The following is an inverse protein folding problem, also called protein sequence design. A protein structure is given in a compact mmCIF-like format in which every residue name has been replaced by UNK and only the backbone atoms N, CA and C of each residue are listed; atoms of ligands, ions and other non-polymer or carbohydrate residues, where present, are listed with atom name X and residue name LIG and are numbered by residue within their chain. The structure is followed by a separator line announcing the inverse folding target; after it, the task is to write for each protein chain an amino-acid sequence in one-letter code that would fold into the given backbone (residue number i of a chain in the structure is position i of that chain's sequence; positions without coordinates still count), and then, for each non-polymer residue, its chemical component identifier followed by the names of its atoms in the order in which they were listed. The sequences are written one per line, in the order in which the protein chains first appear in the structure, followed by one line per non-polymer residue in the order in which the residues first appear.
data_IF_934614884541
#
_entry.id   IF_934614884541
#
_cell.length_a   1.000
_cell.length_b   1.000
_cell.length_c   1.000
_cell.angle_alpha   90.00
_cell.angle_beta   90.00
_cell.angle_gamma   90.00
#
_symmetry.space_group_name_H-M   'P 1'
#
loop_
_entity.id
_entity.type
_entity.pdbx_description
1 polymer ?
#
# COMPACT_ATOMS: atom_id res chain seq x y z
N UNK A 1 -11.49 36.99 -30.09
CA UNK A 1 -10.88 35.68 -30.29
C UNK A 1 -9.74 35.65 -29.19
N UNK A 2 -9.81 34.85 -27.89
CA UNK A 2 -8.83 34.82 -27.07
C UNK A 2 -8.96 33.95 -25.96
N UNK A 3 -10.04 32.45 -26.43
CA UNK A 3 -10.15 31.36 -25.67
C UNK A 3 -9.38 30.32 -25.52
N UNK A 4 -8.82 29.59 -26.17
CA UNK A 4 -8.45 28.70 -26.83
C UNK A 4 -7.04 28.64 -26.72
N UNK A 5 -6.51 29.41 -26.29
CA UNK A 5 -4.88 29.12 -25.76
C UNK A 5 -4.75 29.01 -24.36
N UNK A 6 -5.36 28.87 -23.36
CA UNK A 6 -5.41 29.05 -21.84
C UNK A 6 -5.86 27.48 -21.30
N UNK A 7 -6.73 26.77 -22.17
CA UNK A 7 -7.44 25.72 -22.23
C UNK A 7 -6.38 25.01 -22.28
N UNK A 8 -5.54 25.11 -23.87
CA UNK A 8 -4.37 23.63 -23.70
C UNK A 8 -3.34 23.82 -23.04
N UNK A 9 -3.08 25.14 -22.31
CA UNK A 9 -2.11 25.22 -21.18
C UNK A 9 -2.26 24.84 -19.81
N UNK A 10 -3.61 24.59 -19.39
CA UNK A 10 -4.15 23.87 -18.10
C UNK A 10 -4.04 22.24 -18.23
N UNK A 11 -4.31 22.09 -19.86
CA UNK A 11 -4.15 20.82 -19.53
C UNK A 11 -2.95 20.06 -20.10
N UNK A 12 -2.15 20.61 -20.53
CA UNK A 12 -0.80 20.00 -20.60
C UNK A 12 -0.02 20.55 -18.90
N UNK A 13 -0.57 21.16 -18.25
CA UNK A 13 0.46 21.59 -16.89
C UNK A 13 -0.22 20.47 -16.37
N UNK A 14 -1.22 19.54 -16.67
CA UNK A 14 -2.36 18.69 -15.54
C UNK A 14 -1.39 17.50 -16.14
N UNK A 15 -0.97 17.44 -17.36
CA UNK A 15 -0.66 15.94 -17.91
C UNK A 15 1.04 16.09 -17.48
N UNK A 16 2.09 17.13 -17.46
CA UNK A 16 2.72 17.61 -17.12
C UNK A 16 3.24 17.39 -15.61
N UNK A 17 2.26 18.32 -14.71
CA UNK A 17 2.31 17.87 -13.02
C UNK A 17 1.80 16.13 -13.02
N UNK A 18 1.30 15.29 -13.70
CA UNK A 18 1.26 14.11 -13.78
C UNK A 18 2.44 13.28 -14.38
N UNK A 19 3.39 13.46 -15.36
CA UNK A 19 4.09 13.04 -15.79
C UNK A 19 5.44 13.08 -14.84
N UNK A 20 5.17 14.38 -13.96
CA UNK A 20 6.80 14.19 -12.69
C UNK A 20 6.11 13.36 -11.32
N UNK A 21 5.14 13.14 -11.66
CA UNK A 21 4.61 11.92 -10.35
C UNK A 21 5.12 10.74 -10.22
N UNK A 22 5.39 10.00 -12.05
CA UNK A 22 5.67 9.15 -12.02
C UNK A 22 6.99 8.92 -12.28
N UNK A 23 8.16 9.72 -11.92
CA UNK A 23 9.42 8.74 -12.13
C UNK A 23 8.98 7.51 -11.24
N UNK A 24 8.76 6.14 -12.03
CA UNK A 24 8.54 5.32 -11.33
C UNK A 24 10.15 4.58 -10.46
N UNK A 25 11.02 5.30 -9.38
CA UNK A 25 11.89 4.71 -9.06
C UNK A 25 11.32 3.35 -9.20
N UNK A 26 12.04 2.68 -9.68
CA UNK A 26 12.06 1.04 -9.78
C UNK A 26 12.39 0.29 -8.36
N UNK A 27 11.33 -0.33 -7.42
CA UNK A 27 11.64 -0.40 -6.40
C UNK A 27 12.54 -1.60 -6.23
N UNK A 28 13.26 -1.44 -5.13
CA UNK A 28 14.33 -2.62 -4.91
C UNK A 28 13.95 -3.86 -4.79
N UNK A 29 12.63 -3.57 -3.79
CA UNK A 29 11.93 -5.20 -3.34
C UNK A 29 10.36 -4.45 -3.54
N UNK A 30 9.74 -5.86 -3.97
CA UNK A 30 8.40 -5.91 -3.92
C UNK A 30 7.78 -6.65 -2.81
N UNK A 31 7.31 -5.99 -2.31
CA UNK A 31 6.52 -6.88 -1.30
C UNK A 31 4.99 -7.70 -1.20
N UNK A 32 4.67 -8.51 -1.42
CA UNK A 32 3.18 -9.16 -1.23
C UNK A 32 2.59 -9.16 0.44
N UNK A 33 1.31 -8.93 0.15
CA UNK A 33 0.91 -9.16 1.35
C UNK A 33 -0.64 -9.55 1.14
N UNK A 34 -0.79 -10.31 1.99
CA UNK A 34 -2.37 -10.97 1.86
C UNK A 34 -2.42 -11.56 3.52
N UNK A 35 -4.04 -11.76 3.63
CA UNK A 35 -4.36 -11.96 4.74
C UNK A 35 -5.57 -12.68 5.15
N UNK A 36 -5.89 -13.72 5.86
CA UNK A 36 -6.87 -14.73 6.17
C UNK A 36 -7.78 -14.15 7.70
N UNK A 37 -8.70 -14.65 7.88
CA UNK A 37 -9.37 -14.40 9.31
C UNK A 37 -10.39 -15.15 9.49
N UNK A 38 -10.21 -16.22 10.65
CA UNK A 38 -10.90 -17.35 11.33
C UNK A 38 -12.59 -16.29 12.21
N UNK A 39 -13.42 -16.05 11.05
CA UNK A 39 -14.40 -15.88 11.74
C UNK A 39 -14.62 -16.23 13.00
N UNK A 40 -14.77 -17.08 13.79
CA UNK A 40 -15.25 -17.61 14.94
C UNK A 40 -14.18 -17.38 15.92
N UNK A 41 -12.62 -17.23 15.64
CA UNK A 41 -11.84 -16.86 16.66
C UNK A 41 -11.70 -15.23 16.67
N UNK A 42 -12.03 -14.80 15.50
CA UNK A 42 -11.56 -13.35 15.41
C UNK A 42 -10.25 -13.31 15.07
N UNK A 43 -9.31 -14.38 14.87
CA UNK A 43 -7.45 -14.21 14.70
C UNK A 43 -7.46 -14.27 13.14
N UNK A 44 -7.00 -13.51 12.67
CA UNK A 44 -6.11 -13.60 11.70
C UNK A 44 -4.64 -14.44 11.21
N UNK A 45 -4.19 -14.48 10.39
CA UNK A 45 -2.98 -14.44 10.16
C UNK A 45 -2.53 -13.48 8.83
N UNK A 46 -1.69 -13.33 8.28
CA UNK A 46 -0.72 -12.25 7.57
C UNK A 46 0.45 -12.69 7.20
N UNK A 47 0.12 -12.95 5.52
CA UNK A 47 1.13 -13.60 4.73
C UNK A 47 2.41 -12.64 4.37
N UNK A 48 3.20 -12.27 3.66
CA UNK A 48 4.41 -11.50 3.44
C UNK A 48 5.33 -12.27 3.05
N UNK A 49 5.36 -11.84 1.30
CA UNK A 49 6.48 -12.00 0.71
C UNK A 49 6.89 -11.36 -0.38
N UNK A 50 8.60 -11.12 -0.18
CA UNK A 50 9.11 -10.36 -0.77
C UNK A 50 10.29 -10.75 -1.67
N UNK A 51 10.57 -10.43 -2.88
CA UNK A 51 11.06 -10.44 -3.77
C UNK A 51 11.99 -9.29 -4.39
N UNK A 52 13.22 -9.51 -4.81
CA UNK A 52 14.37 -8.50 -5.22
C UNK A 52 13.79 -8.39 -6.94
N UNK A 53 14.42 -7.40 -7.52
CA UNK A 53 14.13 -6.91 -8.88
C UNK A 53 14.32 -8.55 -9.93
N UNK A 54 15.91 -9.75 -9.81
CA UNK A 54 15.69 -10.45 -9.94
C UNK A 54 15.24 -11.70 -9.78
N UNK A 55 14.09 -11.21 -8.97
CA UNK A 55 13.18 -12.53 -9.12
C UNK A 55 13.73 -13.82 -7.64
N UNK A 56 14.65 -13.19 -6.81
CA UNK A 56 15.19 -13.98 -5.27
C UNK A 56 14.46 -13.38 -4.14
N UNK A 57 14.13 -14.85 -3.63
CA UNK A 57 13.22 -14.24 -2.93
C UNK A 57 13.79 -14.07 -1.33
N UNK A 58 13.69 -12.60 -1.14
CA UNK A 58 14.38 -11.63 -0.60
C UNK A 58 14.11 -12.02 1.29
N UNK A 59 12.88 -11.93 1.37
CA UNK A 59 11.67 -12.64 2.32
C UNK A 59 10.43 -13.54 2.46
N UNK A 60 10.44 -14.15 3.90
CA UNK A 60 8.87 -14.92 3.80
C UNK A 60 8.82 -14.18 5.31
N UNK A 61 7.55 -14.03 5.93
CA UNK A 61 7.39 -13.67 6.90
C UNK A 61 5.49 -13.82 7.38
N UNK A 62 5.14 -14.65 8.57
CA UNK A 62 3.72 -14.66 8.75
C UNK A 62 3.31 -14.04 9.89
N UNK A 63 2.48 -13.65 10.18
CA UNK A 63 2.06 -13.16 11.68
C UNK A 63 0.89 -13.29 11.83
N UNK A 64 0.46 -13.81 13.37
CA UNK A 64 -0.93 -14.53 13.81
C UNK A 64 -1.31 -12.84 14.76
N UNK A 65 -2.03 -12.01 14.70
CA UNK A 65 -2.95 -11.36 15.47
C UNK A 65 -4.24 -11.87 15.56
N UNK A 66 -4.69 -11.50 17.01
CA UNK A 66 -5.99 -11.52 17.54
C UNK A 66 -6.61 -10.59 17.84
N UNK A 67 -8.10 -10.72 17.86
CA UNK A 67 -9.29 -9.62 18.22
C UNK A 67 -9.25 -8.77 17.20
N UNK A 68 -9.15 -9.40 16.15
CA UNK A 68 -9.14 -8.13 14.08
C UNK A 68 -10.66 -8.34 14.04
N UNK A 69 -11.28 -6.85 14.22
CA UNK A 69 -12.66 -6.58 13.81
C UNK A 69 -13.00 -7.19 12.88
N UNK A 70 -12.99 -6.76 11.56
CA UNK A 70 -12.92 -7.31 10.10
C UNK A 70 -12.23 -8.11 9.05
N UNK A 71 -12.32 -8.90 8.17
CA UNK A 71 -11.46 -8.64 7.17
C UNK A 71 -10.96 -7.55 6.79
N UNK A 72 -11.38 -6.10 6.48
CA UNK A 72 -10.79 -5.59 5.89
C UNK A 72 -9.40 -4.47 6.80
N UNK A 73 -10.10 -5.07 8.36
CA UNK A 73 -9.14 -4.97 9.31
C UNK A 73 -7.74 -5.73 9.18
N UNK A 74 -8.00 -7.05 8.89
CA UNK A 74 -7.42 -8.30 8.46
C UNK A 74 -6.18 -7.90 7.39
N UNK A 75 -6.67 -7.15 6.21
CA UNK A 75 -5.98 -6.63 5.59
C UNK A 75 -4.96 -5.49 5.50
N UNK A 76 -5.97 -4.92 6.05
CA UNK A 76 -4.86 -3.04 6.80
C UNK A 76 -3.64 -3.52 7.25
N UNK A 77 -3.80 -4.57 8.66
CA UNK A 77 -3.41 -5.04 9.68
C UNK A 77 -1.32 -5.59 8.50
N UNK A 78 -1.91 -6.94 7.76
CA UNK A 78 -1.13 -6.81 6.81
C UNK A 78 -0.28 -6.42 5.81
N UNK A 79 -1.02 -5.47 5.16
CA UNK A 79 -0.40 -3.75 4.73
C UNK A 79 0.67 -3.51 5.58
N UNK A 80 0.30 -3.01 6.92
CA UNK A 80 1.23 -2.60 7.84
C UNK A 80 2.53 -3.48 8.31
N UNK A 81 2.06 -4.66 8.27
CA UNK A 81 3.15 -5.66 8.74
C UNK A 81 4.12 -5.54 7.55
N UNK A 82 3.69 -5.54 6.09
CA UNK A 82 4.58 -5.22 4.79
C UNK A 82 5.42 -3.97 5.10
N UNK A 83 4.85 -2.95 5.86
CA UNK A 83 5.29 -1.76 5.34
C UNK A 83 6.54 -1.31 6.76
N UNK A 84 6.44 -2.00 7.97
CA UNK A 84 7.32 -2.68 9.11
C UNK A 84 8.11 -3.47 8.30
N UNK A 85 7.93 -4.27 7.41
CA UNK A 85 9.14 -5.13 7.18
C UNK A 85 9.59 -4.35 6.11
N UNK A 86 9.34 -3.52 5.09
CA UNK A 86 9.89 -2.51 4.13
C UNK A 86 11.20 -1.91 5.08
N UNK A 87 10.64 -1.17 5.81
CA UNK A 87 11.43 -0.39 6.80
C UNK A 87 12.56 -1.09 7.57
N UNK A 88 12.32 -2.12 7.58
CA UNK A 88 13.22 -3.39 8.80
C UNK A 88 14.48 -3.84 7.46
N UNK A 89 14.12 -3.89 6.42
CA UNK A 89 14.97 -4.64 5.46
C UNK A 89 15.96 -3.42 5.13
N UNK A 90 15.57 -1.85 5.35
CA UNK A 90 16.72 -0.64 5.22
C UNK A 90 17.02 -0.60 3.56
N UNK A 91 15.81 -0.42 3.06
CA UNK A 91 16.36 -0.40 1.39
C UNK A 91 15.73 0.97 1.17
N UNK A 92 16.24 1.45 0.20
CA UNK A 92 16.00 2.83 -0.61
C UNK A 92 14.18 2.95 -0.95
N UNK A 93 13.65 1.89 -1.46
CA UNK A 93 12.61 1.74 -2.21
C UNK A 93 12.21 0.56 -1.77
N UNK A 94 10.57 0.43 -1.46
CA UNK A 94 10.31 -1.04 -1.45
C UNK A 94 8.50 -0.74 -2.09
N UNK A 95 7.58 -1.73 -2.62
CA UNK A 95 6.32 -1.44 -3.25
C UNK A 95 5.76 -2.50 -2.39
N UNK A 96 4.64 -2.06 -1.96
CA UNK A 96 4.01 -3.25 -1.32
C UNK A 96 2.81 -3.47 -2.17
N UNK A 97 2.25 -4.63 -2.24
CA UNK A 97 1.41 -4.97 -3.09
C UNK A 97 0.34 -5.30 -2.61
N UNK A 98 -1.22 -5.85 -2.41
CA UNK A 98 -2.21 -6.58 -1.60
C UNK A 98 -3.15 -6.34 -3.17
N UNK A 99 -4.33 -7.21 -2.62
CA UNK A 99 -5.41 -7.63 -3.50
C UNK A 99 -6.58 -6.44 -3.04
N UNK A 100 -6.54 -5.97 -1.74
CA UNK A 100 -7.72 -5.06 -1.40
C UNK A 100 -7.65 -3.90 -1.34
N UNK A 101 -8.44 -3.46 -2.47
CA UNK A 101 -8.43 -1.93 -3.36
C UNK A 101 -9.34 -1.52 -2.31
N UNK A 102 -9.66 -1.61 -1.71
CA UNK A 102 -10.00 -0.48 -0.43
C UNK A 102 -8.73 -0.29 0.19
N UNK A 103 -8.17 -1.05 0.93
CA UNK A 103 -6.59 -0.68 1.51
C UNK A 103 -5.75 0.13 0.75
N UNK A 104 -5.33 -0.67 -0.16
CA UNK A 104 -4.90 0.47 -1.36
C UNK A 104 -5.23 1.76 -1.72
N UNK A 105 -6.66 1.90 -1.28
CA UNK A 105 -7.27 3.15 -1.78
C UNK A 105 -6.72 4.05 -0.49
N UNK A 106 -7.12 3.44 1.02
CA UNK A 106 -6.66 4.48 1.95
C UNK A 106 -5.76 4.84 2.26
N UNK A 107 -4.48 3.85 1.87
CA UNK A 107 -3.32 4.49 2.26
C UNK A 107 -2.63 5.16 0.95
N UNK A 108 -3.47 5.48 0.04
CA UNK A 108 -2.86 6.91 -1.21
C UNK A 108 -4.07 7.85 -0.70
N UNK A 109 -4.97 7.83 -0.17
CA UNK A 109 -5.93 9.12 0.80
C UNK A 109 -4.71 10.33 0.93
N UNK A 110 -4.96 11.22 0.75
CA UNK A 110 -4.86 12.72 1.77
C UNK A 110 -5.26 12.71 2.81
N UNK A 111 -6.98 12.24 2.92
CA UNK A 111 -7.81 12.72 3.50
C UNK A 111 -7.61 11.84 5.28
N UNK A 112 -7.82 12.30 5.97
CA UNK A 112 -8.00 11.69 6.94
C UNK A 112 -8.90 10.38 7.15
N UNK A 113 -9.20 9.04 7.08
CA UNK A 113 -10.16 8.30 7.89
C UNK A 113 -10.82 8.33 9.38
N UNK A 114 -11.46 8.43 9.76
CA UNK A 114 -12.25 8.27 11.23
C UNK A 114 -12.62 6.93 11.29
N UNK A 115 -12.25 5.61 10.69
CA UNK A 115 -13.10 4.63 10.57
C UNK A 115 -12.07 4.12 11.43
N UNK A 116 -12.23 2.84 11.76
CA UNK A 116 -11.49 1.68 12.91
C UNK A 116 -10.53 1.45 12.23
N UNK A 117 -10.56 1.45 10.66
CA UNK A 117 -9.64 0.90 9.79
C UNK A 117 -8.37 2.03 9.69
N UNK A 118 -8.98 3.04 9.43
CA UNK A 118 -8.11 4.58 9.34
C UNK A 118 -7.34 4.55 10.35
N UNK A 119 -7.86 4.26 11.81
CA UNK A 119 -6.38 4.47 12.60
C UNK A 119 -5.08 3.31 12.40
N UNK A 120 -5.18 2.25 11.88
CA UNK A 120 -4.74 1.16 11.39
C UNK A 120 -3.37 1.91 10.27
N UNK A 121 -4.29 2.59 9.03
CA UNK A 121 -4.15 3.22 8.14
C UNK A 121 -2.85 4.21 8.17
N UNK A 122 -2.90 5.10 9.26
CA UNK A 122 -2.24 6.09 9.91
C UNK A 122 -0.89 5.91 10.06
N UNK A 123 -0.44 4.49 10.36
CA UNK A 123 0.73 3.94 11.00
C UNK A 123 1.34 3.62 9.55
N UNK A 124 0.90 3.87 8.39
CA UNK A 124 1.47 3.26 7.15
C UNK A 124 1.87 4.24 6.64
#
# INVERSE_FOLDING_TARGET
MADHEGLKALKNNESISRSYRIQEVIPRIRIHFDATIDGKTFRSTSGLVGWDLRGNLMVLKTVIHKNVPSPFATEAYACLEGTKLGISLRTHSVRLMGDSKTIIRQCQAISTDKSVIGAIIRDI
#
